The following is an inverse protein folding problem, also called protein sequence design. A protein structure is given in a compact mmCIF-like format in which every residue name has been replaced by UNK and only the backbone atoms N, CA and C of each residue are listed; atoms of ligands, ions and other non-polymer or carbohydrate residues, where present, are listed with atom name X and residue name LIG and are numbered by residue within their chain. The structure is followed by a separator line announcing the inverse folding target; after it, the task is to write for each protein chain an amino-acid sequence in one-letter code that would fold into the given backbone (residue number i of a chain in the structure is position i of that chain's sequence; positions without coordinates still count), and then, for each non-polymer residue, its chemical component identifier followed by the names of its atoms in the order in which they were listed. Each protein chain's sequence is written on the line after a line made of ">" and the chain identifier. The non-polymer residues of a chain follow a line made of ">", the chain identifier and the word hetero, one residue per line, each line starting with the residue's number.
data_IF_437274313135
#
_entry.id   IF_437274313135
#
_cell.length_a   1.000
_cell.length_b   1.000
_cell.length_c   1.000
_cell.angle_alpha   90.00
_cell.angle_beta   90.00
_cell.angle_gamma   90.00
#
_symmetry.space_group_name_H-M   'P 1'
#
loop_
_entity.id
_entity.type
_entity.pdbx_description
1 polymer ?
#
# COMPACT_ATOMS: atom_id res chain seq x y z
N UNK A 1 -46.91 26.05 -41.25
CA UNK A 1 -46.44 25.36 -40.02
C UNK A 1 -44.88 25.73 -40.19
N UNK A 2 -44.47 26.61 -40.07
CA UNK A 2 -42.56 26.80 -40.01
C UNK A 2 -42.06 25.70 -39.14
N UNK A 3 -40.55 25.50 -39.54
CA UNK A 3 -40.14 24.48 -39.20
C UNK A 3 -38.72 25.36 -38.36
N UNK A 4 -38.86 26.22 -37.68
CA UNK A 4 -37.85 27.04 -37.09
C UNK A 4 -37.96 26.86 -35.26
N UNK A 5 -38.50 25.69 -34.65
CA UNK A 5 -37.89 26.09 -33.32
C UNK A 5 -38.33 24.85 -32.85
N UNK A 6 -36.77 24.58 -32.95
CA UNK A 6 -36.33 22.75 -32.29
C UNK A 6 -34.47 22.93 -32.33
N UNK A 7 -34.07 24.12 -31.89
CA UNK A 7 -31.88 23.79 -31.76
C UNK A 7 -31.54 24.67 -30.60
N UNK A 8 -32.18 25.14 -29.65
CA UNK A 8 -32.15 25.70 -28.62
C UNK A 8 -31.65 25.03 -27.31
N UNK A 9 -31.84 23.74 -26.75
CA UNK A 9 -32.29 23.45 -25.45
C UNK A 9 -30.69 22.12 -25.52
N UNK A 10 -30.02 21.98 -26.35
CA UNK A 10 -28.75 20.91 -25.82
C UNK A 10 -27.38 21.38 -26.21
N UNK A 11 -26.75 22.68 -25.17
CA UNK A 11 -25.87 23.18 -24.85
C UNK A 11 -25.95 23.53 -23.12
N UNK A 12 -27.11 22.57 -22.26
CA UNK A 12 -26.42 22.59 -21.08
C UNK A 12 -24.93 21.58 -21.19
N UNK A 13 -23.71 22.54 -21.43
CA UNK A 13 -22.29 22.57 -21.29
C UNK A 13 -22.56 21.74 -19.72
N UNK A 14 -22.28 20.35 -19.82
CA UNK A 14 -21.19 20.01 -18.44
C UNK A 14 -20.21 20.66 -18.86
N UNK A 15 -20.44 21.90 -17.42
CA UNK A 15 -20.21 21.76 -16.88
C UNK A 15 -19.26 20.76 -15.26
N UNK A 16 -19.11 20.18 -15.41
CA UNK A 16 -18.47 19.25 -14.88
C UNK A 16 -17.46 19.86 -14.11
N UNK A 17 -17.52 20.49 -12.86
CA UNK A 17 -16.65 21.28 -12.21
C UNK A 17 -15.50 20.91 -11.95
N UNK A 18 -14.66 21.78 -12.34
CA UNK A 18 -13.00 21.30 -12.10
C UNK A 18 -13.03 21.06 -11.15
N UNK A 19 -13.30 19.80 -10.04
CA UNK A 19 -12.94 19.24 -9.30
C UNK A 19 -11.04 19.31 -9.39
N UNK A 20 -11.40 20.60 -8.68
CA UNK A 20 -9.40 20.97 -8.28
C UNK A 20 -9.09 19.76 -7.12
N UNK A 21 -8.50 19.29 -7.02
CA UNK A 21 -8.11 18.25 -6.12
C UNK A 21 -7.91 18.53 -5.34
N UNK A 22 -8.76 18.27 -3.59
CA UNK A 22 -8.75 18.57 -2.52
C UNK A 22 -8.03 18.44 -2.24
N UNK A 23 -6.56 19.27 -1.88
CA UNK A 23 -5.43 18.39 -0.97
C UNK A 23 -6.01 18.23 0.69
N UNK A 24 -5.17 17.81 1.07
CA UNK A 24 -6.04 17.53 2.32
C UNK A 24 -5.08 18.36 3.57
N UNK A 25 -5.37 18.31 4.27
CA UNK A 25 -4.71 19.10 5.46
C UNK A 25 -4.04 17.72 6.27
N UNK A 26 -2.87 18.17 7.15
CA UNK A 26 -2.54 17.45 8.02
C UNK A 26 -3.72 16.86 9.40
N UNK A 27 -4.65 17.79 9.86
CA UNK A 27 -5.86 17.58 10.65
C UNK A 27 -6.89 16.09 9.46
N UNK A 28 -6.27 16.26 8.67
CA UNK A 28 -7.56 15.00 7.88
C UNK A 28 -7.11 13.55 7.80
N UNK A 29 -6.03 13.71 8.23
CA UNK A 29 -4.84 12.39 7.36
C UNK A 29 -4.83 11.58 9.20
N UNK A 30 -4.86 10.24 8.89
CA UNK A 30 -3.90 9.58 10.29
C UNK A 30 -3.40 8.45 9.46
N UNK A 31 -2.06 7.91 10.27
CA UNK A 31 -1.64 6.52 9.66
C UNK A 31 -1.59 5.46 10.75
N UNK A 32 -1.74 4.48 9.90
CA UNK A 32 -1.73 3.26 10.43
C UNK A 32 -0.46 2.37 10.28
N UNK A 33 0.00 1.63 11.38
CA UNK A 33 1.50 1.26 11.69
C UNK A 33 0.90 -0.16 12.37
N UNK A 34 0.74 -1.40 11.05
CA UNK A 34 0.50 -2.95 12.07
C UNK A 34 2.47 -3.56 11.38
N UNK A 35 2.47 -4.15 12.95
CA UNK A 35 4.01 -4.58 13.10
C UNK A 35 3.96 -5.88 13.72
N UNK A 36 4.09 -7.16 13.55
CA UNK A 36 3.95 -8.36 13.65
C UNK A 36 4.93 -9.16 12.94
N UNK A 37 5.90 -9.26 13.51
CA UNK A 37 7.02 -10.69 12.99
C UNK A 37 7.14 -11.26 14.35
N UNK A 38 6.30 -12.26 14.06
CA UNK A 38 6.37 -13.23 15.54
C UNK A 38 7.29 -14.53 15.04
N UNK A 39 8.32 -15.03 15.26
CA UNK A 39 8.55 -16.26 15.04
C UNK A 39 7.88 -17.37 14.44
N UNK A 40 6.96 -17.42 15.40
CA UNK A 40 6.14 -18.40 14.95
C UNK A 40 5.89 -19.50 15.35
N UNK A 41 6.79 -20.20 16.57
CA UNK A 41 6.91 -20.85 17.58
C UNK A 41 7.37 -20.68 18.79
N UNK A 42 6.61 -21.44 19.70
CA UNK A 42 7.21 -21.65 21.00
C UNK A 42 8.53 -22.14 21.35
N UNK A 43 9.08 -23.24 20.40
CA UNK A 43 10.54 -23.37 20.25
C UNK A 43 11.20 -22.66 19.98
N UNK A 44 10.68 -21.28 19.50
CA UNK A 44 11.86 -20.22 18.95
C UNK A 44 12.76 -19.56 20.22
N UNK A 45 13.95 -19.83 19.67
CA UNK A 45 15.34 -19.08 20.90
C UNK A 45 15.00 -18.21 21.34
N UNK A 46 15.16 -17.70 22.46
CA UNK A 46 14.29 -16.04 23.32
C UNK A 46 15.37 -15.22 22.27
N UNK A 47 16.45 -15.07 21.64
CA UNK A 47 17.40 -14.58 20.62
C UNK A 47 16.36 -14.04 19.42
N UNK A 48 15.78 -15.03 18.59
CA UNK A 48 14.67 -14.35 17.46
C UNK A 48 13.73 -13.28 18.10
N UNK A 49 13.22 -13.46 19.62
CA UNK A 49 11.96 -13.16 20.12
C UNK A 49 12.48 -11.34 19.94
N UNK A 50 13.79 -11.80 20.73
CA UNK A 50 14.40 -10.15 21.19
C UNK A 50 15.07 -9.37 19.85
N UNK A 51 15.38 -10.07 18.23
CA UNK A 51 16.10 -9.26 17.40
C UNK A 51 14.73 -8.87 16.57
N UNK A 52 13.65 -9.51 16.71
CA UNK A 52 12.05 -9.32 16.19
C UNK A 52 11.66 -7.78 17.47
N UNK A 53 11.97 -8.64 17.47
CA UNK A 53 11.33 -7.05 18.56
C UNK A 53 12.05 -5.77 19.19
N UNK A 54 13.42 -5.62 18.52
CA UNK A 54 14.23 -4.92 18.13
C UNK A 54 13.60 -4.20 16.80
N UNK A 55 13.20 -5.12 16.12
CA UNK A 55 13.12 -4.90 14.34
C UNK A 55 11.60 -4.18 14.22
N UNK A 56 10.91 -4.87 14.84
CA UNK A 56 9.91 -4.00 14.54
C UNK A 56 9.43 -2.95 15.46
N UNK A 57 10.00 -2.83 16.55
CA UNK A 57 10.36 -1.14 17.44
C UNK A 57 10.92 -0.07 16.35
N UNK A 58 12.30 -0.68 15.89
CA UNK A 58 12.69 0.43 15.04
C UNK A 58 12.15 0.35 13.84
N UNK A 59 11.60 0.29 13.67
CA UNK A 59 10.37 0.36 11.71
C UNK A 59 9.58 1.08 12.73
N UNK A 60 8.96 0.31 13.46
CA UNK A 60 7.80 1.93 14.12
C UNK A 60 8.70 3.44 14.15
N UNK A 61 9.36 3.37 14.93
CA UNK A 61 10.49 4.84 15.10
C UNK A 61 10.88 5.16 13.91
N UNK A 62 10.99 4.28 12.76
CA UNK A 62 11.44 5.28 11.70
C UNK A 62 10.48 5.34 10.52
N UNK A 63 9.18 4.70 10.86
CA UNK A 63 8.19 5.63 10.58
C UNK A 63 7.74 6.81 11.21
N UNK A 64 7.87 7.21 12.32
CA UNK A 64 6.80 7.86 13.15
C UNK A 64 8.48 9.50 13.15
N UNK A 65 9.63 8.94 13.15
CA UNK A 65 10.38 10.11 12.62
C UNK A 65 10.35 10.40 11.57
N UNK A 66 10.19 9.64 10.17
CA UNK A 66 9.95 10.04 8.86
C UNK A 66 8.53 10.75 8.68
N UNK A 67 8.01 10.19 8.74
CA UNK A 67 6.70 10.87 8.23
C UNK A 67 5.46 11.16 9.57
N UNK A 68 5.58 10.84 10.54
CA UNK A 68 4.37 10.81 11.77
C UNK A 68 4.11 12.23 12.12
N UNK A 69 5.09 13.08 11.44
CA UNK A 69 5.03 14.76 11.44
C UNK A 69 4.33 15.12 10.52
N UNK A 70 3.98 14.63 9.59
CA UNK A 70 2.84 15.12 7.92
C UNK A 70 1.01 14.08 8.31
N UNK A 71 0.66 13.56 9.53
CA UNK A 71 -0.17 12.92 9.48
C UNK A 71 -0.71 13.53 11.20
N UNK A 72 -1.78 13.62 11.53
CA UNK A 72 -2.53 14.27 12.49
C UNK A 72 -2.34 13.21 13.94
N UNK A 73 -2.43 12.16 13.46
CA UNK A 73 -2.10 11.08 14.53
C UNK A 73 -1.64 9.85 14.07
N UNK A 74 -0.75 8.94 14.16
CA UNK A 74 -0.09 7.80 14.31
C UNK A 74 -0.83 6.85 14.81
N UNK A 75 -1.39 5.84 14.45
CA UNK A 75 -1.74 4.95 15.33
C UNK A 75 -1.06 3.20 15.14
N UNK A 76 -1.05 2.72 16.16
CA UNK A 76 0.22 1.49 15.95
C UNK A 76 -0.63 0.45 16.55
N UNK A 77 -0.45 -1.11 16.23
CA UNK A 77 -0.48 -2.19 16.70
C UNK A 77 0.28 -2.61 16.63
N UNK A 78 1.52 -3.11 17.32
CA UNK A 78 2.77 -3.61 17.24
C UNK A 78 2.69 -4.98 18.03
N UNK A 79 3.37 -5.70 18.15
CA UNK A 79 3.15 -7.26 18.82
C UNK A 79 3.93 -7.21 20.52
N UNK A 80 3.90 -7.77 21.31
CA UNK A 80 4.43 -7.77 22.59
C UNK A 80 4.72 -9.64 22.39
N UNK A 81 5.81 -9.35 22.35
CA UNK A 81 6.56 -10.97 21.56
C UNK A 81 6.73 -11.54 23.46
N UNK A 82 6.73 -10.77 24.71
CA UNK A 82 7.04 -11.50 25.54
C UNK A 82 5.91 -11.56 26.07
N UNK A 83 4.60 -11.00 25.92
CA UNK A 83 3.34 -11.36 26.67
C UNK A 83 2.57 -12.26 26.21
N UNK A 84 2.07 -13.12 27.14
CA UNK A 84 0.71 -14.50 27.08
C UNK A 84 0.03 -14.03 25.83
N UNK A 85 -0.31 -13.30 25.76
CA UNK A 85 -2.09 -12.47 25.06
C UNK A 85 -1.33 -12.19 23.52
N UNK A 86 -1.88 -12.66 22.29
CA UNK A 86 -1.03 -12.20 21.45
C UNK A 86 -2.12 -10.71 21.23
N UNK A 87 -1.32 -9.85 20.96
CA UNK A 87 -1.65 -8.25 20.87
C UNK A 87 -2.05 -7.78 19.21
N UNK A 88 -1.76 -8.47 18.31
CA UNK A 88 -1.74 -8.07 16.92
C UNK A 88 -2.48 -9.88 16.04
N UNK A 89 -3.96 -9.64 16.07
CA UNK A 89 -4.76 -10.36 15.79
C UNK A 89 -5.56 -10.06 14.59
N UNK A 90 -6.08 -10.25 13.59
CA UNK A 90 -7.22 -9.74 12.78
C UNK A 90 -8.07 -9.07 13.06
N UNK A 91 -9.20 -9.31 14.03
CA UNK A 91 -9.62 -8.72 14.84
C UNK A 91 -9.20 -7.74 15.44
N UNK A 92 -7.99 -7.59 15.88
CA UNK A 92 -7.73 -5.81 16.61
C UNK A 92 -7.04 -5.13 15.40
N UNK A 93 -6.77 -5.63 14.16
CA UNK A 93 -6.82 -4.20 12.94
C UNK A 93 -8.23 -4.19 12.74
N UNK A 94 -8.84 -5.02 12.34
CA UNK A 94 -10.31 -4.59 12.15
C UNK A 94 -10.97 -3.38 13.23
N UNK A 95 -10.57 -3.98 14.66
CA UNK A 95 -11.09 -2.80 15.22
C UNK A 95 -10.30 -1.63 15.53
N UNK A 96 -9.17 -1.73 15.13
CA UNK A 96 -8.15 0.00 14.66
C UNK A 96 -8.65 0.51 13.66
N UNK A 97 -9.26 0.12 12.66
CA UNK A 97 -9.32 0.37 11.56
C UNK A 97 -10.45 1.11 11.63
N UNK A 98 -11.64 0.52 12.53
CA UNK A 98 -12.80 0.97 12.79
C UNK A 98 -12.34 2.28 13.10
N UNK A 99 -12.38 2.35 14.43
CA UNK A 99 -11.75 3.19 15.20
C UNK A 99 -11.39 4.15 14.40
N UNK A 100 -10.40 4.52 13.59
CA UNK A 100 -9.67 5.65 12.52
C UNK A 100 -10.67 6.02 11.70
N UNK A 101 -11.54 4.86 11.28
CA UNK A 101 -12.42 5.59 10.12
C UNK A 101 -13.53 5.85 10.20
N UNK A 102 -14.20 5.53 11.31
CA UNK A 102 -15.53 6.04 12.26
C UNK A 102 -15.25 7.71 12.70
N UNK A 103 -13.95 8.05 12.56
CA UNK A 103 -13.83 9.91 12.76
C UNK A 103 -13.98 10.86 11.85
N UNK A 104 -15.24 11.54 11.94
CA UNK A 104 -15.53 12.24 10.77
C UNK A 104 -14.56 13.53 10.44
N UNK A 105 -13.47 13.76 11.21
CA UNK A 105 -12.15 14.21 10.89
C UNK A 105 -11.52 14.12 10.27
N UNK A 106 -11.43 12.51 10.34
CA UNK A 106 -10.45 11.49 9.42
C UNK A 106 -10.88 11.45 7.96
N UNK A 107 -10.64 11.86 7.14
CA UNK A 107 -10.72 11.41 5.35
C UNK A 107 -9.75 10.83 4.88
N UNK A 108 -9.12 10.44 5.38
CA UNK A 108 -7.66 9.67 4.48
C UNK A 108 -6.82 8.71 5.91
N UNK A 109 -6.26 7.10 5.12
CA UNK A 109 -5.81 6.45 6.08
C UNK A 109 -5.21 5.89 4.97
N UNK A 110 -3.77 6.38 5.46
CA UNK A 110 -2.41 5.32 4.75
C UNK A 110 -1.51 4.04 6.08
N UNK A 111 -1.51 3.42 5.13
CA UNK A 111 -0.92 2.12 5.95
C UNK A 111 0.68 1.27 5.80
N UNK A 112 1.16 1.05 6.98
CA UNK A 112 2.42 0.81 7.00
C UNK A 112 2.16 -0.92 6.98
N UNK A 113 2.86 -1.72 6.88
CA UNK A 113 2.20 -3.22 6.89
C UNK A 113 3.58 -3.73 6.74
N UNK A 114 4.33 -4.23 8.21
CA UNK A 114 5.04 -4.88 8.26
C UNK A 114 5.02 -6.61 9.48
N UNK A 115 4.59 -7.34 8.72
CA UNK A 115 4.59 -9.03 9.30
C UNK A 115 5.61 -9.55 8.02
N UNK A 116 5.53 -11.33 8.49
CA UNK A 116 5.40 -11.59 8.08
C UNK A 116 4.90 -12.00 6.38
N UNK A 117 5.18 -12.52 5.37
CA UNK A 117 4.28 -12.83 4.23
C UNK A 117 4.81 -14.09 3.61
N UNK A 118 4.04 -14.47 2.94
CA UNK A 118 4.53 -15.71 1.82
C UNK A 118 3.95 -15.37 0.48
N UNK A 119 3.83 -16.33 -0.47
CA UNK A 119 3.51 -16.70 -1.28
C UNK A 119 1.78 -17.19 -1.69
N UNK A 120 1.48 -16.55 -2.84
CA UNK A 120 0.16 -17.27 -2.80
C UNK A 120 -1.42 -15.96 -2.34
N UNK A 121 -0.42 -14.88 -1.96
CA UNK A 121 -1.72 -13.85 -1.08
C UNK A 121 -1.58 -14.09 0.02
N UNK A 122 -0.88 -14.49 0.98
CA UNK A 122 -0.96 -15.00 2.39
C UNK A 122 -0.07 -14.04 3.66
N UNK A 123 -0.36 -13.76 4.77
CA UNK A 123 0.19 -12.97 5.47
C UNK A 123 0.21 -13.92 6.81
N UNK A 124 1.16 -13.33 7.44
CA UNK A 124 0.90 -14.13 9.10
C UNK A 124 0.76 -13.39 9.69
N UNK A 125 -0.74 -13.94 10.57
CA UNK A 125 -1.16 -12.97 12.47
C UNK A 125 -1.30 -13.85 13.16
N UNK A 126 -1.13 -13.41 14.30
CA UNK A 126 -1.61 -14.42 15.43
C UNK A 126 -3.18 -14.61 15.37
N UNK A 127 -3.65 -16.50 15.89
CA UNK A 127 -4.80 -16.30 16.22
C UNK A 127 -4.56 -16.32 18.00
N UNK A 128 -5.69 -15.41 18.18
CA UNK A 128 -6.26 -16.18 19.56
C UNK A 128 -6.81 -17.54 19.45
N UNK A 129 -6.37 -18.97 19.75
CA UNK A 129 -6.94 -20.13 20.14
C UNK A 129 -7.29 -20.41 21.71
N UNK A 130 -8.32 -20.44 22.08
CA UNK A 130 -9.14 -20.54 23.10
C UNK A 130 -8.85 -21.62 24.02
N UNK A 131 -8.09 -22.53 23.69
CA UNK A 131 -7.66 -24.06 24.17
C UNK A 131 -6.42 -23.89 24.28
N UNK A 132 -5.84 -23.60 25.49
CA UNK A 132 -4.02 -24.10 26.68
C UNK A 132 -3.07 -23.26 25.39
N UNK A 133 -3.26 -22.03 25.68
CA UNK A 133 -2.18 -20.89 25.59
C UNK A 133 -1.30 -21.31 24.41
N UNK A 134 -1.60 -21.99 23.48
CA UNK A 134 -1.38 -22.28 22.48
C UNK A 134 -0.75 -20.78 21.57
N UNK A 135 -0.01 -19.76 21.10
CA UNK A 135 -0.33 -19.12 19.72
C UNK A 135 0.27 -19.88 18.53
N UNK A 136 -0.99 -20.33 17.84
CA UNK A 136 -0.84 -20.47 16.10
C UNK A 136 -0.73 -19.42 15.62
N UNK A 137 0.70 -19.17 14.94
CA UNK A 137 0.65 -18.02 13.65
C UNK A 137 -0.92 -18.89 12.29
N UNK A 138 -1.64 -17.99 11.58
CA UNK A 138 -2.55 -18.46 11.31
C UNK A 138 -1.74 -17.39 9.62
N UNK A 139 -1.80 -18.34 8.72
CA UNK A 139 -1.30 -17.94 7.43
C UNK A 139 -3.07 -17.61 6.66
N UNK A 140 -3.24 -16.23 6.26
CA UNK A 140 -4.32 -15.57 6.10
C UNK A 140 -3.79 -15.06 4.44
N UNK A 141 -5.34 -15.67 3.80
CA UNK A 141 -5.50 -14.65 2.65
C UNK A 141 -6.06 -13.26 2.40
N UNK A 142 -4.95 -12.11 2.21
CA UNK A 142 -5.05 -10.99 2.15
C UNK A 142 -6.45 -10.67 1.28
N UNK A 143 -7.25 -11.66 -0.09
CA UNK A 143 -7.70 -11.74 -0.72
C UNK A 143 -9.27 -12.10 -0.44
N UNK A 144 -9.15 -13.17 0.93
CA UNK A 144 -10.36 -13.91 1.01
C UNK A 144 -10.55 -13.32 2.86
N UNK A 145 -9.50 -13.94 3.68
CA UNK A 145 -9.75 -13.58 5.05
C UNK A 145 -9.85 -12.31 4.95
N UNK A 146 -8.67 -10.98 5.01
CA UNK A 146 -8.92 -9.91 5.51
C UNK A 146 -9.80 -9.22 4.61
N UNK A 147 -9.76 -9.06 3.22
CA UNK A 147 -10.85 -8.41 3.02
C UNK A 147 -12.48 -9.16 3.54
N UNK A 148 -12.25 -10.26 3.34
CA UNK A 148 -14.14 -10.62 4.10
C UNK A 148 -14.14 -9.95 5.66
N UNK A 149 -12.91 -9.77 6.22
CA UNK A 149 -12.95 -9.49 8.24
C UNK A 149 -13.16 -8.27 7.99
N UNK A 150 -12.80 -7.35 7.42
CA UNK A 150 -12.45 -5.83 6.82
C UNK A 150 -13.94 -5.34 6.57
N UNK A 151 -14.05 -5.87 5.14
CA UNK A 151 -15.56 -6.04 4.24
C UNK A 151 -16.75 -5.87 4.68
N UNK A 152 -16.57 -6.81 6.33
CA UNK A 152 -18.04 -6.87 6.72
C UNK A 152 -17.93 -6.05 7.57
N UNK A 153 -17.36 -5.84 8.80
CA UNK A 153 -16.45 -4.66 9.60
C UNK A 153 -16.60 -3.41 9.69
N UNK A 154 -16.47 -2.85 8.22
CA UNK A 154 -16.38 -1.31 7.83
C UNK A 154 -17.78 -1.35 6.44
N UNK A 155 -18.36 -0.02 6.40
CA UNK A 155 -18.89 0.25 5.87
C UNK A 155 -18.12 0.60 4.17
N UNK A 156 -18.91 0.63 3.24
CA UNK A 156 -18.45 1.13 2.00
C UNK A 156 -17.71 2.80 2.26
N UNK A 157 -18.44 3.93 2.59
CA UNK A 157 -17.73 4.90 3.58
C UNK A 157 -16.83 4.89 4.04
N UNK A 158 -16.53 4.20 4.84
CA UNK A 158 -15.20 4.28 6.01
C UNK A 158 -14.18 3.42 5.01
N UNK A 159 -14.47 2.54 4.47
CA UNK A 159 -13.19 1.76 3.21
C UNK A 159 -12.77 2.54 2.47
N UNK A 160 -13.71 3.76 2.06
CA UNK A 160 -13.20 5.07 0.56
C UNK A 160 -12.53 5.78 1.16
N UNK A 161 -12.30 6.02 2.78
CA UNK A 161 -10.53 6.53 3.26
C UNK A 161 -9.36 5.81 2.99
N UNK A 162 -9.85 4.88 2.79
CA UNK A 162 -7.86 3.90 2.86
C UNK A 162 -7.46 4.59 1.46
N UNK A 163 -5.99 5.35 1.70
CA UNK A 163 -5.44 5.45 0.08
C UNK A 163 -4.38 4.98 -0.21
N UNK A 164 -3.29 4.47 0.82
CA UNK A 164 -2.28 3.40 0.35
C UNK A 164 -2.16 2.43 1.17
N UNK A 165 -1.10 1.53 1.07
CA UNK A 165 -0.63 0.93 1.85
C UNK A 165 0.75 0.05 1.28
N UNK A 166 1.82 1.05 2.28
CA UNK A 166 3.03 -0.07 1.56
C UNK A 166 3.49 -1.06 2.88
N UNK A 167 3.47 -2.16 1.97
CA UNK A 167 4.09 -3.57 2.56
C UNK A 167 5.53 -3.84 2.37
N UNK A 168 5.90 -4.47 3.95
CA UNK A 168 7.38 -4.93 3.87
C UNK A 168 7.55 -6.21 3.99
N UNK A 169 6.34 -7.05 3.60
CA UNK A 169 6.29 -8.37 3.95
C UNK A 169 6.83 -9.20 2.68
N UNK A 170 7.50 -10.41 2.99
CA UNK A 170 8.01 -11.33 1.82
C UNK A 170 6.54 -11.78 0.93
N UNK A 171 7.25 -11.62 -0.39
CA UNK A 171 6.55 -12.03 -1.14
C UNK A 171 4.81 -10.60 -1.62
N UNK A 172 5.09 -10.17 -0.89
CA UNK A 172 4.12 -8.88 -0.78
C UNK A 172 3.69 -8.20 -2.46
N UNK A 173 3.89 -8.49 -3.33
CA UNK A 173 3.05 -8.41 -4.36
C UNK A 173 2.29 -9.27 -4.85
N UNK A 174 2.40 -10.34 -4.26
CA UNK A 174 0.86 -11.17 -4.46
C UNK A 174 -0.81 -11.09 -3.61
N UNK A 175 -0.17 -10.07 -2.45
CA UNK A 175 -0.99 -9.58 -1.42
C UNK A 175 -1.77 -8.51 -2.01
N UNK A 176 -1.20 -7.78 -3.08
CA UNK A 176 -1.34 -6.35 -3.68
C UNK A 176 -3.08 -6.23 -4.40
N UNK A 177 -3.48 -7.79 -4.91
CA UNK A 177 -4.94 -7.53 -4.95
C UNK A 177 -5.49 -7.64 -4.28
N UNK A 178 -5.63 -8.02 -3.14
CA UNK A 178 -5.90 -8.67 -1.81
C UNK A 178 -6.69 -7.02 -1.32
N UNK A 179 -5.12 -5.99 -1.39
CA UNK A 179 -5.68 -5.02 -0.20
C UNK A 179 -6.14 -4.01 -1.40
N UNK A 180 -6.34 -4.00 -2.48
CA UNK A 180 -7.09 -3.38 -3.53
C UNK A 180 -8.68 -3.79 -2.83
N UNK A 181 -8.66 -4.92 -3.05
CA UNK A 181 -10.17 -5.37 -2.52
C UNK A 181 -10.66 -4.91 -1.42
N UNK A 182 -9.35 -4.81 -0.26
CA UNK A 182 -9.80 -4.55 1.30
C UNK A 182 -10.50 -2.73 0.70
N UNK A 183 -10.18 -1.85 -0.05
CA UNK A 183 -10.76 -0.40 -0.48
C UNK A 183 -9.94 0.15 -0.74
N UNK A 184 -8.41 -0.09 -0.20
CA UNK A 184 -7.15 1.05 -0.39
C UNK A 184 -6.64 1.29 -1.96
N UNK A 185 -6.43 2.47 -2.38
CA UNK A 185 -6.42 2.89 -3.64
C UNK A 185 -4.89 2.53 -4.31
N UNK A 186 -4.04 2.64 -3.38
CA UNK A 186 -3.00 2.21 -4.14
C UNK A 186 -2.41 0.93 -2.69
N UNK A 187 -1.10 0.33 -3.53
CA UNK A 187 -1.07 -0.86 -2.88
C UNK A 187 0.37 -1.02 -3.42
N UNK A 188 1.33 -1.07 -2.14
CA UNK A 188 2.79 -2.01 -3.16
C UNK A 188 3.35 -2.75 -2.34
N UNK A 189 4.16 -3.93 -2.44
CA UNK A 189 4.94 -5.90 -1.97
C UNK A 189 6.23 -5.91 -2.71
N UNK A 190 7.18 -6.53 -1.76
CA UNK A 190 8.06 -6.60 -2.81
C UNK A 190 7.52 -8.06 -3.28
N UNK A 191 8.45 -8.10 -4.78
CA UNK A 191 8.54 -9.78 -5.62
C UNK A 191 8.17 -10.68 -5.38
N UNK A 192 9.22 -11.20 -4.06
CA UNK A 192 9.68 -12.03 -3.32
C UNK A 192 10.09 -11.89 -1.86
N UNK A 193 11.29 -12.85 -1.25
CA UNK A 193 12.00 -12.10 0.03
C UNK A 193 12.36 -10.96 0.10
N UNK A 194 11.63 -10.29 1.01
CA UNK A 194 11.85 -8.54 1.02
C UNK A 194 13.32 -8.50 2.07
N UNK A 195 14.30 -8.69 1.87
CA UNK A 195 15.89 -8.32 2.29
C UNK A 195 16.73 -6.92 2.45
N UNK A 196 16.19 -5.81 1.63
CA UNK A 196 16.71 -4.76 1.37
C UNK A 196 15.94 -3.79 2.54
N UNK A 197 14.97 -4.04 3.35
CA UNK A 197 14.19 -3.31 4.47
C UNK A 197 14.59 -1.76 4.80
N UNK A 198 15.90 -2.64 5.43
CA UNK A 198 16.49 -1.41 6.15
C UNK A 198 17.33 -0.40 5.33
N UNK A 199 17.84 -0.72 4.57
CA UNK A 199 17.84 0.39 3.24
C UNK A 199 16.61 1.29 2.25
N UNK A 200 15.64 0.17 2.02
CA UNK A 200 14.42 1.25 0.81
C UNK A 200 13.29 1.64 1.86
N UNK A 201 13.39 1.20 2.99
CA UNK A 201 12.13 1.44 3.35
C UNK A 201 12.58 2.83 3.98
N UNK A 202 13.52 3.31 4.57
CA UNK A 202 13.79 5.10 4.88
C UNK A 202 13.66 6.12 3.55
N UNK A 203 14.03 5.36 2.65
CA UNK A 203 13.98 5.98 1.44
C UNK A 203 12.83 6.19 0.63
N UNK A 204 11.69 5.36 0.54
CA UNK A 204 10.42 5.35 0.68
C UNK A 204 9.83 6.22 1.38
N UNK A 205 10.13 6.16 2.89
CA UNK A 205 9.23 7.18 3.62
C UNK A 205 9.81 8.55 3.57
N UNK A 206 10.71 9.09 2.88
CA UNK A 206 11.64 10.34 3.02
C UNK A 206 10.69 10.99 1.16
N UNK A 207 10.96 9.86 0.24
CA UNK A 207 9.79 10.25 -1.10
C UNK A 207 8.68 10.43 -0.87
N UNK A 208 8.08 9.78 0.37
CA UNK A 208 6.22 9.88 0.29
C UNK A 208 6.43 11.34 1.17
N UNK A 209 7.16 11.51 2.16
CA UNK A 209 6.99 12.50 3.30
C UNK A 209 7.19 13.79 2.10
N UNK A 210 7.90 13.68 1.37
CA UNK A 210 8.15 15.22 0.38
C UNK A 210 7.56 15.15 -0.96
N UNK A 211 5.93 14.71 -1.08
CA UNK A 211 5.17 14.96 -1.48
C UNK A 211 5.52 14.08 -2.92
N UNK A 212 6.21 13.55 -3.42
CA UNK A 212 6.33 12.37 -4.25
C UNK A 212 5.44 11.25 -4.29
N UNK A 213 4.44 10.78 -5.91
CA UNK A 213 3.48 10.40 -6.45
C UNK A 213 3.77 8.95 -5.39
N UNK A 214 3.24 8.00 -5.01
CA UNK A 214 3.50 6.98 -4.55
C UNK A 214 4.27 5.88 -4.93
N UNK A 215 3.92 5.77 -6.66
CA UNK A 215 4.98 5.12 -7.49
C UNK A 215 6.61 5.80 -7.70
N UNK A 216 5.97 7.42 -7.83
CA UNK A 216 7.67 7.49 -7.03
C UNK A 216 8.59 7.22 -6.13
N UNK A 217 7.96 7.33 -5.09
CA UNK A 217 8.29 7.12 -3.49
C UNK A 217 8.89 5.43 -3.75
N UNK A 218 7.88 4.60 -3.83
CA UNK A 218 8.47 2.91 -4.52
C UNK A 218 9.58 2.90 -5.56
N UNK A 219 9.83 3.41 -6.56
CA UNK A 219 10.94 3.29 -7.84
C UNK A 219 12.33 4.05 -6.83
N UNK A 220 11.71 5.43 -6.62
CA UNK A 220 13.08 5.58 -5.28
C UNK A 220 13.59 4.31 -4.52
N UNK A 221 13.14 3.89 -3.71
CA UNK A 221 13.08 2.97 -3.04
C UNK A 221 13.77 1.58 -3.46
N UNK A 222 13.16 1.30 -4.69
CA UNK A 222 13.80 0.23 -5.82
C UNK A 222 14.97 0.49 -6.44
N UNK A 223 15.84 1.76 -6.71
CA UNK A 223 16.70 2.12 -7.02
C UNK A 223 17.95 2.42 -5.74
N UNK A 224 18.02 1.93 -4.76
CA UNK A 224 19.04 1.64 -3.57
C UNK A 224 20.15 0.33 -4.51
N UNK A 225 20.74 1.04 -4.76
CA UNK A 225 22.21 -0.10 -5.58
C UNK A 225 22.43 -1.25 -4.31
N UNK A 226 21.85 -1.07 -2.84
CA UNK A 226 22.22 -2.03 -1.74
C UNK A 226 20.90 -3.06 -1.69
N UNK A 227 20.05 -3.39 -2.46
CA UNK A 227 18.98 -4.05 -3.08
C UNK A 227 19.44 -5.41 -3.69
N UNK A 228 20.45 -5.19 -4.43
CA UNK A 228 20.99 -6.14 -5.62
C UNK A 228 22.08 -7.06 -4.71
N UNK A 229 22.99 -6.23 -3.66
CA UNK A 229 23.66 -6.61 -2.42
C UNK A 229 23.43 -6.99 -1.39
N UNK A 230 21.91 -6.96 -0.85
CA UNK A 230 21.53 -7.37 0.18
C UNK A 230 20.72 -8.74 -0.35
N UNK A 231 19.90 -8.77 -1.67
CA UNK A 231 19.31 -9.75 -2.17
C UNK A 231 20.64 -11.32 -2.35
N UNK A 232 21.42 -10.47 -3.00
CA UNK A 232 22.95 -11.44 -3.32
C UNK A 232 23.55 -12.12 -2.10
N UNK A 233 23.50 -11.45 -1.06
CA UNK A 233 23.78 -11.78 -0.15
C UNK A 233 23.24 -12.67 0.49
N UNK A 234 22.15 -12.51 0.97
CA UNK A 234 20.63 -13.46 1.63
C UNK A 234 20.73 -14.30 0.88
N UNK A 235 20.72 -14.70 -0.68
CA UNK A 235 20.55 -15.67 -1.51
C UNK A 235 21.94 -16.25 -0.89
N UNK A 236 23.14 -16.02 -0.67
CA UNK A 236 24.32 -17.08 -0.64
C UNK A 236 24.37 -17.61 1.05
N UNK A 237 23.35 -17.39 1.89
CA UNK A 237 23.05 -17.97 3.06
C UNK A 237 22.12 -19.13 2.95
N UNK A 238 22.72 -20.22 3.63
CA UNK A 238 22.26 -21.50 3.31
C UNK A 238 20.38 -21.49 3.93
N UNK A 239 20.19 -20.50 4.90
CA UNK A 239 18.84 -20.35 4.80
C UNK A 239 17.98 -20.68 4.00
N UNK A 240 18.40 -19.42 2.99
CA UNK A 240 17.62 -18.70 2.35
C UNK A 240 17.63 -18.93 0.67
N UNK A 241 19.04 -19.62 0.72
CA UNK A 241 19.52 -20.68 -0.80
C UNK A 241 17.90 -20.99 -1.70
N UNK A 242 17.33 -21.53 -0.80
CA UNK A 242 16.08 -22.20 -1.35
C UNK A 242 14.65 -21.53 -1.35
N UNK A 243 14.77 -19.80 -1.27
CA UNK A 243 13.84 -19.35 -1.49
C UNK A 243 14.19 -18.25 -2.31
N UNK A 244 13.27 -17.87 -3.58
CA UNK A 244 13.19 -16.79 -4.37
C UNK A 244 13.58 -15.44 -3.81
N UNK A 245 14.49 -14.97 -3.80
CA UNK A 245 15.10 -13.27 -3.29
C UNK A 245 15.03 -12.72 -3.88
N UNK A 246 14.53 -11.72 -4.13
CA UNK A 246 13.81 -10.39 -5.12
C UNK A 246 13.16 -8.95 -4.10
N UNK A 247 14.10 -8.57 -3.89
CA UNK A 247 13.22 -7.53 -2.94
C UNK A 247 12.36 -6.22 -3.80
N UNK A 248 12.55 -6.06 -4.98
CA UNK A 248 11.87 -5.31 -5.54
C UNK A 248 10.81 -5.12 -5.60
N UNK A 249 9.77 -3.67 -5.48
CA UNK A 249 8.63 -3.54 -4.89
C UNK A 249 8.29 -3.79 -6.20
N UNK A 250 6.84 -4.08 -6.63
CA UNK A 250 5.53 -3.78 -7.07
C UNK A 250 4.63 -2.71 -6.78
N UNK A 251 4.25 -1.80 -7.55
CA UNK A 251 2.52 -1.28 -7.19
C UNK A 251 1.91 -1.57 -8.46
N UNK A 252 0.26 -1.19 -7.38
CA UNK A 252 -0.66 -0.91 -8.05
C UNK A 252 -1.73 -0.07 -8.02
N UNK A 253 -3.10 0.37 -8.51
CA UNK A 253 -3.59 0.83 -8.14
C UNK A 253 -3.81 2.48 -8.05
N UNK A 254 -4.20 3.29 -8.15
CA UNK A 254 -3.97 4.99 -7.97
C UNK A 254 -2.87 5.56 -7.74
N UNK A 255 -1.98 5.09 -8.38
CA UNK A 255 -0.29 5.62 -7.68
C UNK A 255 0.06 6.68 -8.15
N UNK A 256 -0.41 7.71 -8.26
CA UNK A 256 -0.41 8.79 -8.81
C UNK A 256 -0.59 9.67 -7.86
N UNK A 257 -1.18 9.25 -6.44
CA UNK A 257 -1.63 10.42 -5.65
C UNK A 257 0.08 10.47 -4.78
N UNK A 258 -0.28 11.53 -3.90
CA UNK A 258 0.88 12.45 -3.10
C UNK A 258 0.28 12.03 -1.29
N UNK A 259 1.41 12.50 -0.82
CA UNK A 259 0.65 12.11 0.54
C UNK A 259 -0.31 13.25 1.19
N UNK A 260 -0.34 14.27 0.39
CA UNK A 260 -2.16 15.12 0.35
C UNK A 260 -2.64 14.43 -0.65
N UNK A 261 -2.86 13.77 -0.98
CA UNK A 261 -3.95 13.82 -2.14
C UNK A 261 -5.44 13.15 -1.37
N UNK A 262 -6.39 13.40 -2.00
CA UNK A 262 -7.68 13.00 -1.84
C UNK A 262 -7.77 11.50 -2.24
N UNK A 263 -8.31 10.43 -1.17
CA UNK A 263 -8.70 8.95 -1.36
C UNK A 263 -9.10 9.32 -2.62
N UNK A 264 -10.25 10.43 -3.14
CA UNK A 264 -10.79 10.41 -4.44
C UNK A 264 -10.19 10.86 -5.70
N UNK A 265 -8.87 10.92 -5.49
CA UNK A 265 -7.97 11.71 -6.45
C UNK A 265 -7.62 10.56 -7.78
N UNK A 266 -8.83 10.85 -8.95
CA UNK A 266 -8.40 9.82 -9.95
C UNK A 266 -6.66 10.25 -10.79
N UNK A 267 -6.29 9.37 -10.68
CA UNK A 267 -4.85 9.68 -11.52
C UNK A 267 -5.51 9.50 -12.90
N UNK A 268 -5.44 10.71 -13.61
CA UNK A 268 -5.63 11.18 -15.03
C UNK A 268 -5.00 10.36 -15.60
N UNK A 269 -5.31 9.14 -16.46
CA UNK A 269 -4.69 8.31 -17.51
C UNK A 269 -4.39 9.54 -18.31
N UNK A 270 -2.89 9.53 -18.63
CA UNK A 270 -2.17 10.54 -19.69
C UNK A 270 -3.02 9.18 -21.07
N UNK A 271 -3.98 9.83 -21.62
CA UNK A 271 -3.96 9.21 -23.07
C UNK A 271 -2.79 9.38 -23.72
N UNK A 272 -2.41 7.93 -23.71
CA UNK A 272 -1.14 8.05 -24.57
C UNK A 272 -1.52 8.43 -26.18
N UNK A 273 -1.35 9.33 -26.61
CA UNK A 273 -1.57 10.14 -28.21
C UNK A 273 -1.44 8.74 -28.79
N UNK A 274 -2.98 8.07 -29.40
CA UNK A 274 -2.94 7.32 -30.13
C UNK A 274 -2.07 7.11 -31.61
N UNK A 275 -1.28 6.18 -31.36
CA UNK A 275 -0.60 6.19 -32.28
C UNK A 275 -0.58 6.14 -33.80
N UNK A 276 -2.31 5.69 -33.75
CA UNK A 276 -2.55 6.19 -35.03
C UNK A 276 -2.84 6.95 -35.78
N UNK A 277 -2.78 8.47 -34.78
CA UNK A 277 -3.06 9.58 -34.89
C UNK A 277 -1.25 10.25 -35.68
N UNK A 278 -0.50 9.79 -35.76
CA UNK A 278 0.71 10.01 -36.15
C UNK A 278 0.95 9.12 -37.31
N UNK A 279 0.24 8.31 -37.93
CA UNK A 279 0.51 7.52 -39.27
C UNK A 279 -0.40 8.04 -40.30
N UNK A 280 -1.82 9.10 -39.30
CA UNK A 280 -2.43 10.02 -40.45
C UNK A 280 -1.59 10.83 -41.02
N UNK A 281 -1.47 11.70 -40.02
CA UNK A 281 -0.08 13.04 -40.70
C UNK A 281 1.14 12.67 -41.17
N UNK A 282 1.62 11.79 -40.99
CA UNK A 282 2.59 11.09 -41.71
C UNK A 282 1.83 11.06 -43.48
N UNK A 283 0.94 10.30 -43.76
CA UNK A 283 1.07 9.71 -44.89
C UNK A 283 -0.01 11.17 -45.60
N UNK A 284 -0.21 11.94 -44.96
CA UNK A 284 -1.11 13.26 -45.47
C UNK A 284 0.46 14.16 -45.86
N UNK A 285 1.13 14.09 -45.70
CA UNK A 285 2.62 14.71 -45.71
C UNK A 285 3.45 14.35 -46.97
N UNK A 286 3.14 12.70 -47.10
CA UNK A 286 3.74 12.13 -48.25
C UNK A 286 2.80 12.22 -49.50
N UNK A 287 1.74 12.52 -49.60
CA UNK A 287 0.25 12.65 -50.72
C UNK A 287 1.05 14.23 -51.20
N UNK A 288 1.35 15.24 -50.37
CA UNK A 288 1.13 16.40 -50.71
C UNK A 288 2.48 16.90 -51.90
N UNK A 289 3.89 16.01 -51.32
CA UNK A 289 4.95 16.21 -52.41
C UNK A 289 5.11 15.22 -54.05
N UNK A 290 4.06 14.50 -53.84
CA UNK A 290 4.02 13.92 -55.31
C UNK A 290 3.03 14.53 -56.50
N UNK A 291 3.02 15.80 -56.21
CA UNK A 291 2.00 16.46 -57.10
C UNK A 291 2.53 17.42 -57.39
N UNK A 292 3.83 17.92 -57.48
CA UNK A 292 4.42 18.63 -58.53
C UNK A 292 5.45 17.79 -59.47
#
# INVERSE_FOLDING_TARGET
>A
MNKKSLVVLLAALFLVPNTAFSKLSKAERDLVIISHLDPGSAKTKQFWKDVYTVIEREGVNMVRAHIGRKYRKVHVLRSKLRDSKPTVTLKTVVNLLNKVTRRSKTRAVDMMWMTHGLDGGRIQLQKTVVKEGDKINKNLSVEDDIAKAIGGALSRRQRAKFRMIFSTACWGASHIRGWLKVGFKAASGSRAVFTDAAASYPRFLNNWRAGRTFRKAVDKANTTQKHDLSDKFVAKLKRFSRFRVDSFRLTSGQTCMTIDSSPSMLCRRKTRPSKTRKKKRRMKMKMKSSAK
#
